data_IF_872691274655
#
_entry.id   IF_872691274655
#
_cell.length_a   1.000
_cell.length_b   1.000
_cell.length_c   1.000
_cell.angle_alpha   90.00
_cell.angle_beta   90.00
_cell.angle_gamma   90.00
#
_symmetry.space_group_name_H-M   'P 1'
#
loop_
_entity.id
_entity.type
_entity.pdbx_description
1 polymer ?
#
# COMPACT_ATOMS: atom_id res chain seq x y z
N UNK A 1 1.75 -17.21 -26.98
CA UNK A 1 3.04 -16.75 -26.54
C UNK A 1 2.81 -15.84 -26.31
N UNK A 2 2.66 -14.36 -26.41
CA UNK A 2 2.01 -12.93 -25.96
C UNK A 2 1.23 -12.93 -24.36
N UNK A 3 0.29 -13.80 -24.32
CA UNK A 3 -0.58 -13.48 -22.73
C UNK A 3 0.63 -14.59 -22.06
N UNK A 4 1.33 -15.20 -22.20
CA UNK A 4 2.25 -16.05 -21.60
C UNK A 4 3.70 -15.13 -20.68
N UNK A 5 3.95 -14.14 -21.85
CA UNK A 5 5.21 -13.30 -21.39
C UNK A 5 3.97 -12.29 -20.73
N UNK A 6 3.18 -11.86 -21.02
CA UNK A 6 2.36 -10.69 -20.10
C UNK A 6 2.08 -11.08 -18.18
N UNK A 7 1.54 -12.03 -18.10
CA UNK A 7 1.38 -12.94 -16.77
C UNK A 7 2.74 -13.17 -16.38
N UNK A 8 4.06 -13.26 -16.71
CA UNK A 8 5.25 -13.35 -16.33
C UNK A 8 5.46 -11.70 -16.03
N UNK A 9 5.60 -10.72 -16.19
CA UNK A 9 5.35 -9.82 -16.17
C UNK A 9 4.40 -8.75 -14.69
N UNK A 10 3.38 -9.41 -15.04
CA UNK A 10 2.46 -8.65 -13.87
C UNK A 10 2.93 -9.79 -12.82
N UNK A 11 3.20 -10.80 -12.85
CA UNK A 11 3.56 -11.54 -11.24
C UNK A 11 5.19 -11.02 -11.19
N UNK A 12 6.15 -10.23 -11.91
CA UNK A 12 7.13 -9.86 -11.68
C UNK A 12 7.06 -8.13 -10.68
N UNK A 13 6.35 -7.57 -11.87
CA UNK A 13 5.63 -6.72 -11.28
C UNK A 13 4.80 -6.60 -9.74
N UNK A 14 3.88 -7.33 -9.40
CA UNK A 14 2.75 -7.68 -8.45
C UNK A 14 3.83 -8.10 -6.98
N UNK A 15 4.58 -9.21 -7.29
CA UNK A 15 6.42 -9.19 -6.48
C UNK A 15 7.25 -8.19 -5.99
N UNK A 16 7.47 -7.52 -6.94
CA UNK A 16 8.33 -6.46 -6.58
C UNK A 16 7.65 -5.45 -5.76
N UNK A 17 5.80 -4.80 -6.08
CA UNK A 17 5.52 -4.14 -5.02
C UNK A 17 5.48 -4.42 -3.93
N UNK A 18 4.87 -5.74 -3.75
CA UNK A 18 4.55 -6.17 -2.55
C UNK A 18 5.71 -6.50 -1.25
N UNK A 19 7.04 -6.73 -2.16
CA UNK A 19 8.75 -6.46 -1.48
C UNK A 19 8.89 -5.45 -1.36
N UNK A 20 8.38 -3.44 -2.17
CA UNK A 20 8.71 -2.69 -1.44
C UNK A 20 8.06 -2.18 -0.45
N UNK A 21 6.44 -2.73 -0.70
CA UNK A 21 5.35 -2.20 0.63
C UNK A 21 6.25 -3.61 1.80
N UNK A 22 6.20 -4.10 1.60
CA UNK A 22 6.91 -4.97 2.92
C UNK A 22 7.84 -4.08 3.31
N UNK A 23 9.07 -4.28 3.18
CA UNK A 23 10.11 -3.71 3.18
C UNK A 23 9.92 -1.81 3.70
N UNK A 24 9.03 -0.79 3.05
CA UNK A 24 8.59 0.05 3.84
C UNK A 24 7.96 -0.01 5.29
N UNK A 25 6.90 -0.78 5.47
CA UNK A 25 6.28 -1.30 6.14
C UNK A 25 7.11 -1.87 7.27
N UNK A 26 8.04 -2.76 7.01
CA UNK A 26 9.40 -3.56 7.80
C UNK A 26 10.02 -2.43 9.04
N UNK A 27 10.50 -1.35 7.74
CA UNK A 27 11.35 -0.30 8.20
C UNK A 27 10.85 0.42 9.39
N UNK A 28 9.41 1.12 8.98
CA UNK A 28 9.14 1.83 9.64
C UNK A 28 8.53 1.37 11.25
N UNK A 29 8.19 0.10 10.87
CA UNK A 29 7.59 -0.42 12.55
C UNK A 29 8.82 -1.44 12.88
N UNK A 30 9.32 -2.26 12.41
CA UNK A 30 10.08 -3.15 13.27
C UNK A 30 11.96 -3.27 12.79
N UNK A 31 12.20 -2.01 12.42
CA UNK A 31 13.94 -1.71 12.30
C UNK A 31 14.16 -0.51 13.67
N UNK A 32 13.56 0.13 14.19
CA UNK A 32 14.02 0.59 15.49
C UNK A 32 14.11 -0.31 16.79
N UNK A 33 14.54 -1.11 16.42
CA UNK A 33 15.21 -1.99 17.75
C UNK A 33 16.55 -1.41 18.22
N UNK A 34 17.10 -0.82 19.44
CA UNK A 34 18.41 -1.31 19.91
C UNK A 34 18.22 -2.71 20.52
N UNK A 35 19.17 -3.31 20.50
CA UNK A 35 19.29 -4.42 20.70
C UNK A 35 19.29 -4.94 22.01
N UNK A 36 18.55 -5.30 23.08
CA UNK A 36 18.15 -6.04 24.22
C UNK A 36 17.79 -6.85 24.45
N UNK A 37 18.47 -8.27 24.63
CA UNK A 37 18.55 -9.94 24.74
C UNK A 37 17.23 -9.88 25.81
N UNK A 38 16.51 -11.35 25.35
CA UNK A 38 15.90 -12.38 26.27
C UNK A 38 16.68 -13.60 25.22
N UNK A 39 17.22 -14.17 26.62
CA UNK A 39 18.01 -15.49 26.22
C UNK A 39 16.71 -17.01 25.91
N UNK A 40 16.42 -17.63 24.94
CA UNK A 40 15.76 -18.45 24.69
C UNK A 40 16.51 -19.60 25.30
N UNK A 41 15.94 -19.96 26.42
CA UNK A 41 16.69 -21.62 26.89
C UNK A 41 16.42 -22.75 25.70
N UNK A 42 17.36 -22.85 25.33
CA UNK A 42 17.56 -24.36 24.16
C UNK A 42 17.22 -25.31 24.44
N UNK A 43 16.91 -25.90 25.67
CA UNK A 43 16.87 -27.09 26.17
C UNK A 43 15.70 -27.43 26.75
N UNK A 44 15.07 -28.22 26.08
CA UNK A 44 13.67 -29.08 26.37
C UNK A 44 13.18 -29.88 25.19
N UNK A 45 13.32 -31.11 25.68
CA UNK A 45 13.09 -32.50 24.59
C UNK A 45 11.40 -32.58 25.46
N UNK A 46 10.74 -32.70 24.38
CA UNK A 46 9.26 -32.99 24.37
C UNK A 46 8.81 -34.22 24.78
N UNK A 47 8.37 -34.07 26.16
CA UNK A 47 8.13 -35.43 26.94
C UNK A 47 6.10 -35.37 27.49
N UNK A 48 5.65 -34.29 26.77
CA UNK A 48 4.25 -34.16 27.15
C UNK A 48 3.11 -33.84 26.05
N UNK A 49 2.08 -33.76 26.32
CA UNK A 49 0.97 -33.40 25.54
C UNK A 49 0.86 -32.69 24.24
N UNK A 50 0.89 -32.68 23.30
CA UNK A 50 1.01 -31.28 22.36
C UNK A 50 0.21 -30.29 23.15
N UNK A 51 -1.06 -30.33 23.67
CA UNK A 51 -1.90 -29.10 24.21
C UNK A 51 -0.74 -28.22 25.23
N UNK A 52 -0.49 -29.09 26.22
CA UNK A 52 0.59 -28.71 27.32
C UNK A 52 1.55 -27.45 26.90
N UNK A 53 2.29 -28.04 25.48
CA UNK A 53 3.59 -26.95 24.62
C UNK A 53 3.01 -26.08 24.15
N UNK A 54 2.03 -26.02 23.71
CA UNK A 54 1.45 -24.61 23.16
C UNK A 54 1.05 -23.69 23.93
N UNK A 55 0.47 -23.75 25.12
CA UNK A 55 0.05 -22.54 26.09
C UNK A 55 1.78 -22.23 26.85
N UNK A 56 2.52 -22.77 26.86
CA UNK A 56 4.11 -22.64 27.29
C UNK A 56 4.53 -21.20 26.78
N UNK A 57 4.01 -20.65 25.82
CA UNK A 57 4.78 -19.78 24.68
C UNK A 57 3.61 -18.37 24.78
N UNK A 58 4.02 -17.34 24.94
CA UNK A 58 2.67 -16.44 25.58
C UNK A 58 3.85 -14.98 24.46
N UNK A 59 2.83 -14.01 24.17
CA UNK A 59 2.81 -13.14 23.41
C UNK A 59 2.31 -11.75 23.44
N UNK A 60 2.71 -10.67 24.39
CA UNK A 60 1.95 -9.94 24.86
C UNK A 60 1.09 -10.57 25.81
N UNK A 61 1.76 -11.54 26.87
CA UNK A 61 0.78 -11.89 28.17
C UNK A 61 -0.32 -12.80 27.54
N UNK A 62 -0.69 -13.04 26.33
CA UNK A 62 -1.88 -14.47 25.97
C UNK A 62 -1.04 -15.36 25.14
N UNK A 63 -1.77 -16.85 25.15
CA UNK A 63 -0.76 -17.82 24.92
C UNK A 63 -1.62 -18.09 23.30
N UNK A 64 -0.38 -19.02 22.58
CA UNK A 64 -0.86 -19.29 21.61
C UNK A 64 -2.25 -19.62 21.67
N UNK A 65 -3.14 -20.18 21.89
CA UNK A 65 -3.89 -20.48 22.09
C UNK A 65 -5.01 -19.65 21.73
N UNK A 66 -4.95 -18.39 22.77
CA UNK A 66 -5.64 -17.04 22.85
C UNK A 66 -5.67 -16.69 21.17
N UNK A 67 -4.29 -16.28 21.21
CA UNK A 67 -4.17 -15.15 20.01
C UNK A 67 -5.09 -16.22 18.92
N UNK A 68 -4.93 -17.49 18.71
CA UNK A 68 -5.80 -18.14 17.62
C UNK A 68 -6.93 -18.07 17.84
N UNK A 69 -7.56 -17.91 18.79
CA UNK A 69 -8.95 -17.44 18.64
C UNK A 69 -9.70 -15.96 18.38
N UNK A 70 -8.69 -15.08 19.15
CA UNK A 70 -8.58 -13.57 18.57
C UNK A 70 -8.36 -13.37 16.83
N UNK A 71 -7.33 -14.29 16.23
CA UNK A 71 -7.25 -14.32 14.87
C UNK A 71 -8.89 -15.13 14.12
N UNK A 72 -9.25 -16.03 15.01
CA UNK A 72 -10.46 -16.65 14.40
C UNK A 72 -11.33 -16.14 14.00
N UNK A 73 -11.93 -14.99 15.21
CA UNK A 73 -12.79 -14.37 15.56
C UNK A 73 -12.68 -13.01 14.04
N UNK A 74 -11.73 -12.96 13.88
CA UNK A 74 -11.00 -11.55 13.03
C UNK A 74 -11.75 -12.14 11.57
N UNK A 75 -11.21 -13.58 11.20
CA UNK A 75 -12.04 -14.11 10.09
C UNK A 75 -12.99 -14.77 9.81
N UNK A 76 -14.13 -14.38 10.96
CA UNK A 76 -15.57 -14.62 11.32
C UNK A 76 -15.14 -15.92 10.99
N UNK A 77 -14.45 -16.80 11.82
CA UNK A 77 -14.52 -17.95 12.50
C UNK A 77 -14.52 -19.15 11.04
N UNK A 78 -14.33 -19.09 9.92
CA UNK A 78 -14.01 -19.67 8.79
C UNK A 78 -12.73 -19.88 8.43
N UNK A 79 -11.32 -19.82 9.15
CA UNK A 79 -10.11 -21.09 9.01
C UNK A 79 -10.39 -22.21 9.35
N UNK A 80 -9.53 -22.69 8.44
CA UNK A 80 -9.25 -24.25 8.64
C UNK A 80 -8.78 -24.90 9.65
N UNK A 81 -7.07 -24.13 9.59
CA UNK A 81 -5.97 -24.27 10.14
C UNK A 81 -5.56 -22.70 10.35
N UNK A 82 -4.87 -22.87 11.83
CA UNK A 82 -4.10 -21.06 12.16
C UNK A 82 -2.72 -21.93 12.69
N UNK A 83 -1.91 -21.41 12.27
CA UNK A 83 -0.47 -21.70 13.17
C UNK A 83 -0.19 -20.41 13.55
N UNK A 84 0.47 -20.31 14.68
CA UNK A 84 1.18 -19.60 15.76
C UNK A 84 2.20 -19.91 16.29
N UNK A 85 3.76 -19.20 15.66
CA UNK A 85 5.20 -19.65 16.05
C UNK A 85 5.80 -18.03 16.33
N UNK A 86 6.86 -18.84 17.33
CA UNK A 86 8.04 -17.30 16.68
C UNK A 86 8.94 -18.00 15.93
N UNK A 87 9.27 -17.06 15.14
CA UNK A 87 10.28 -17.04 14.06
C UNK A 87 11.65 -16.59 15.07
N UNK A 88 12.45 -17.08 15.47
CA UNK A 88 13.65 -16.14 16.11
C UNK A 88 13.32 -15.10 17.02
N UNK A 89 12.98 -14.20 16.81
CA UNK A 89 12.28 -13.27 18.02
C UNK A 89 10.98 -12.76 17.40
N UNK A 90 10.17 -12.73 16.74
CA UNK A 90 9.41 -12.46 16.27
C UNK A 90 7.90 -13.45 16.08
N UNK A 91 7.03 -12.95 16.48
CA UNK A 91 5.61 -13.82 16.51
C UNK A 91 4.73 -13.88 15.52
N UNK A 92 4.60 -15.19 14.84
CA UNK A 92 4.03 -14.88 13.16
C UNK A 92 2.46 -15.74 13.37
N UNK A 93 1.63 -15.43 12.83
CA UNK A 93 0.59 -16.19 12.30
C UNK A 93 -0.28 -16.52 11.35
N UNK A 94 -0.16 -18.01 10.95
CA UNK A 94 -0.40 -18.02 9.42
C UNK A 94 -1.75 -18.67 9.17
N UNK A 95 -2.88 -18.25 8.35
CA UNK A 95 -4.22 -18.73 8.23
C UNK A 95 -4.05 -19.07 6.67
N UNK A 96 -5.08 -20.58 6.84
CA UNK A 96 -5.41 -21.50 6.26
C UNK A 96 -6.63 -21.74 5.61
N UNK A 97 -7.00 -21.81 4.66
CA UNK A 97 -8.58 -21.71 4.06
C UNK A 97 -9.04 -23.49 3.96
N UNK A 98 -10.10 -23.69 3.90
CA UNK A 98 -10.64 -24.95 3.54
C UNK A 98 -10.11 -25.68 2.50
N UNK A 99 -9.24 -25.17 1.31
CA UNK A 99 -8.83 -25.55 0.45
C UNK A 99 -7.51 -26.04 0.61
N UNK A 100 -6.58 -25.75 2.13
CA UNK A 100 -5.47 -25.19 2.66
C UNK A 100 -4.58 -24.54 1.67
N UNK A 101 -5.01 -23.33 1.08
CA UNK A 101 -4.37 -22.47 0.52
C UNK A 101 -4.42 -21.55 1.56
N UNK A 102 -3.28 -20.99 1.83
CA UNK A 102 -2.20 -19.71 2.78
C UNK A 102 -3.00 -18.51 2.43
N UNK A 103 -3.73 -17.90 3.33
CA UNK A 103 -4.94 -16.53 2.91
C UNK A 103 -4.91 -15.97 3.62
N UNK A 104 -4.06 -15.78 4.59
CA UNK A 104 -3.32 -14.26 5.48
C UNK A 104 -1.50 -15.21 6.25
N UNK A 105 -0.60 -13.95 6.08
CA UNK A 105 0.48 -13.95 7.04
C UNK A 105 1.05 -13.04 7.81
N UNK A 106 0.75 -13.15 8.85
CA UNK A 106 1.12 -12.43 9.58
C UNK A 106 2.18 -12.21 10.65
N UNK A 107 2.93 -11.03 10.51
CA UNK A 107 3.87 -10.95 11.11
C UNK A 107 3.56 -9.51 12.24
N UNK A 108 3.29 -10.03 13.46
CA UNK A 108 3.56 -8.75 14.68
C UNK A 108 4.30 -8.33 15.17
N UNK A 109 4.37 -7.06 15.39
CA UNK A 109 5.00 -6.44 15.86
C UNK A 109 5.24 -6.16 17.63
N UNK A 110 6.21 -6.28 18.18
CA UNK A 110 6.20 -6.36 19.60
C UNK A 110 6.00 -5.05 20.39
N UNK A 111 6.27 -4.17 19.92
CA UNK A 111 5.89 -3.21 21.07
C UNK A 111 4.46 -2.85 21.05
N UNK A 112 3.74 -2.68 19.88
CA UNK A 112 2.54 -2.39 19.16
C UNK A 112 1.38 -3.31 19.26
N UNK A 113 1.72 -4.58 19.33
CA UNK A 113 0.75 -6.40 19.20
C UNK A 113 -0.16 -5.81 17.75
N UNK A 114 0.11 -4.79 16.99
CA UNK A 114 -0.78 -4.75 15.58
C UNK A 114 0.48 -5.85 15.02
N UNK A 115 -0.52 -6.42 14.14
CA UNK A 115 -0.05 -7.40 13.00
C UNK A 115 0.13 -7.03 11.76
N UNK A 116 0.89 -7.34 11.01
CA UNK A 116 1.01 -7.01 9.45
C UNK A 116 0.79 -8.40 8.62
N UNK A 117 -0.06 -7.84 7.78
CA UNK A 117 -0.54 -9.05 7.08
C UNK A 117 0.38 -9.17 5.73
N UNK A 118 1.35 -9.77 5.44
CA UNK A 118 2.06 -9.60 4.28
C UNK A 118 1.67 -10.16 2.83
N UNK A 119 1.06 -10.80 2.71
CA UNK A 119 0.07 -11.22 1.51
C UNK A 119 -0.96 -9.47 0.86
N UNK A 120 -1.31 -9.13 1.54
CA UNK A 120 -3.02 -8.23 1.58
C UNK A 120 -2.10 -6.46 2.16
N UNK A 121 -0.65 -6.56 2.77
CA UNK A 121 -0.16 -5.52 3.40
C UNK A 121 -0.79 -4.90 4.07
N UNK A 122 -2.53 -5.24 4.93
CA UNK A 122 -2.81 -4.59 5.88
C UNK A 122 -2.51 -5.24 7.12
N UNK A 123 -2.33 -3.87 7.96
CA UNK A 123 -2.37 -3.90 9.37
C UNK A 123 -3.46 -4.02 10.95
N UNK A 124 -3.42 -5.16 11.50
CA UNK A 124 -4.73 -5.74 12.04
C UNK A 124 -4.44 -5.37 13.45
N UNK A 125 -5.47 -4.70 13.93
CA UNK A 125 -5.36 -4.85 15.66
C UNK A 125 -6.60 -5.99 15.83
N UNK A 126 -5.93 -7.53 16.56
CA UNK A 126 -6.77 -8.68 16.81
C UNK A 126 -7.05 -8.08 18.03
N UNK A 127 -6.84 -7.77 18.80
CA UNK A 127 -7.26 -7.39 20.21
C UNK A 127 -8.74 -6.66 20.45
N UNK A 128 -8.45 -5.78 19.00
CA UNK A 128 -9.79 -4.92 18.70
C UNK A 128 -10.71 -5.54 17.71
N UNK A 129 -10.20 -6.18 17.00
CA UNK A 129 -11.15 -6.96 15.74
C UNK A 129 -11.33 -6.47 14.51
N UNK A 130 -10.42 -5.60 14.33
CA UNK A 130 -10.39 -4.70 13.42
C UNK A 130 -8.92 -4.51 12.33
N UNK A 131 -8.81 -4.19 11.22
CA UNK A 131 -8.34 -3.60 10.52
C UNK A 131 -7.48 -2.43 10.92
N UNK A 132 -6.31 -1.62 10.88
CA UNK A 132 -5.79 -0.17 11.73
C UNK A 132 -5.77 0.38 10.28
N UNK A 133 -6.25 1.48 10.09
CA UNK A 133 -6.26 2.44 9.33
C UNK A 133 -3.94 3.02 9.49
N UNK A 134 -3.48 3.07 8.95
CA UNK A 134 -2.28 3.60 8.84
C UNK A 134 -2.21 4.37 7.82
N UNK A 135 -1.67 5.96 8.51
CA UNK A 135 -1.68 6.74 7.93
C UNK A 135 -0.49 7.28 7.34
N UNK A 136 -0.51 7.14 5.87
CA UNK A 136 0.08 7.34 4.50
C UNK A 136 1.22 7.93 4.49
N UNK A 137 0.71 9.55 5.13
CA UNK A 137 1.34 11.29 4.88
C UNK A 137 2.30 11.44 5.96
N UNK A 138 3.63 10.35 6.16
CA UNK A 138 4.19 10.08 6.90
C UNK A 138 5.32 10.72 6.05
N UNK A 139 6.27 11.57 6.55
CA UNK A 139 7.17 12.33 5.68
C UNK A 139 6.86 13.51 4.67
N UNK A 140 5.39 13.50 4.70
CA UNK A 140 4.68 14.34 3.99
C UNK A 140 4.05 15.79 4.86
N UNK A 141 4.32 16.79 4.29
CA UNK A 141 3.34 18.30 4.88
C UNK A 141 1.72 18.43 4.57
N UNK A 142 1.65 17.45 3.90
CA UNK A 142 0.23 17.42 3.05
C UNK A 142 -0.72 17.15 4.08
N UNK A 143 -1.98 18.37 4.29
CA UNK A 143 -3.34 18.32 5.39
C UNK A 143 -4.36 17.86 4.37
N UNK A 144 -5.17 17.30 5.00
CA UNK A 144 -6.03 16.79 4.05
C UNK A 144 -7.50 17.43 5.20
N UNK A 145 -8.46 17.93 4.02
CA UNK A 145 -9.36 18.61 4.76
C UNK A 145 -10.64 18.17 4.49
N UNK A 146 -11.70 17.93 5.51
CA UNK A 146 -12.87 17.05 5.65
C UNK A 146 -12.97 15.92 5.20
N UNK A 147 -13.38 15.60 3.71
CA UNK A 147 -13.81 14.09 3.44
C UNK A 147 -12.87 13.56 2.75
N UNK A 148 -11.52 14.53 2.70
CA UNK A 148 -10.61 14.57 1.17
C UNK A 148 -9.77 12.80 1.65
N UNK A 149 -8.99 12.39 1.15
CA UNK A 149 -8.63 10.81 1.41
C UNK A 149 -7.95 10.54 0.37
N UNK A 150 -7.17 11.47 -0.62
CA UNK A 150 -6.42 11.09 -2.07
C UNK A 150 -5.59 13.04 -2.36
N UNK A 151 -4.38 12.67 -2.07
CA UNK A 151 -3.68 14.32 -2.80
C UNK A 151 -3.25 13.87 -3.79
N UNK A 152 -3.26 14.59 -4.85
CA UNK A 152 -2.38 14.19 -6.17
C UNK A 152 -2.21 15.61 -6.60
N UNK A 153 -0.78 15.17 -7.30
CA UNK A 153 0.00 16.77 -7.85
C UNK A 153 0.46 16.09 -9.20
N UNK A 154 0.48 16.85 -10.24
CA UNK A 154 1.19 16.92 -11.54
C UNK A 154 2.34 17.77 -11.01
N UNK A 155 3.66 17.34 -11.56
CA UNK A 155 4.75 18.09 -10.89
C UNK A 155 5.94 18.49 -12.25
N UNK A 156 5.58 19.23 -13.15
CA UNK A 156 6.64 19.48 -14.10
C UNK A 156 8.06 19.42 -13.79
N UNK A 157 9.09 19.44 -14.19
CA UNK A 157 10.60 19.05 -13.66
C UNK A 157 10.78 20.25 -12.73
N UNK A 158 10.77 21.40 -13.74
CA UNK A 158 11.44 22.74 -13.46
C UNK A 158 10.52 23.36 -11.95
N UNK A 159 9.45 22.43 -11.14
CA UNK A 159 9.06 22.64 -10.29
C UNK A 159 8.93 21.84 -9.27
N UNK A 160 10.07 20.76 -9.20
CA UNK A 160 10.41 19.51 -8.75
C UNK A 160 10.65 20.15 -7.42
N UNK A 161 11.57 20.67 -6.92
CA UNK A 161 12.15 21.48 -5.64
C UNK A 161 10.87 22.34 -5.16
N UNK A 162 10.49 23.23 -5.77
CA UNK A 162 9.73 23.82 -5.13
C UNK A 162 8.31 23.01 -4.19
N UNK A 163 7.97 22.05 -5.32
CA UNK A 163 7.00 20.72 -4.62
C UNK A 163 7.41 20.05 -4.14
N UNK A 164 8.43 19.29 -3.39
CA UNK A 164 9.45 18.42 -2.73
C UNK A 164 9.12 19.39 -1.38
N UNK A 165 9.57 20.45 -1.57
CA UNK A 165 9.98 21.40 0.00
C UNK A 165 8.44 21.96 0.55
N UNK A 166 7.28 22.20 -0.68
CA UNK A 166 5.86 22.46 -0.06
C UNK A 166 5.45 21.24 0.59
N UNK A 167 5.56 20.12 -0.20
CA UNK A 167 4.81 18.90 0.26
C UNK A 167 5.39 18.12 1.21
N UNK A 168 7.13 17.81 1.11
CA UNK A 168 7.38 16.57 1.93
C UNK A 168 8.22 17.22 3.53
N UNK A 169 8.67 16.75 4.33
CA UNK A 169 9.44 16.82 5.56
C UNK A 169 11.28 17.31 5.14
N UNK A 170 10.96 16.39 4.65
CA UNK A 170 12.53 16.03 3.39
C UNK A 170 12.42 15.64 1.83
N UNK A 171 13.70 16.22 1.28
CA UNK A 171 13.75 15.28 0.35
C UNK A 171 14.15 14.41 0.27
N UNK A 172 14.83 13.29 1.56
CA UNK A 172 14.84 12.10 1.51
C UNK A 172 13.60 11.11 1.72
N UNK A 173 12.68 12.00 2.58
CA UNK A 173 10.82 11.83 2.42
C UNK A 173 10.36 10.99 0.79
N UNK A 174 11.18 12.23 0.31
CA UNK A 174 10.49 12.11 -1.25
C UNK A 174 11.04 10.96 -1.88
N UNK A 175 12.28 11.02 -1.94
CA UNK A 175 12.94 9.81 -2.73
C UNK A 175 12.62 8.22 -2.18
N UNK A 176 11.68 8.43 -1.12
CA UNK A 176 12.11 6.94 -0.62
C UNK A 176 10.84 6.41 -1.55
N UNK A 177 9.61 7.44 -2.07
CA UNK A 177 8.60 6.99 -2.49
C UNK A 177 8.72 6.20 -3.85
N UNK A 178 7.94 4.88 -3.94
CA UNK A 178 8.07 3.98 -5.00
C UNK A 178 7.24 4.99 -6.21
N UNK A 179 8.24 4.45 -7.15
CA UNK A 179 8.65 5.13 -8.76
C UNK A 179 7.97 4.20 -9.71
N UNK A 180 7.09 4.53 -10.15
CA UNK A 180 6.79 3.73 -11.40
C UNK A 180 6.77 4.56 -12.76
N UNK A 181 7.73 3.82 -13.94
CA UNK A 181 8.18 4.54 -14.84
C UNK A 181 8.00 4.27 -16.14
N UNK A 182 6.09 4.40 -16.45
CA UNK A 182 5.66 4.33 -17.92
C UNK A 182 5.78 5.20 -19.21
N UNK A 183 6.89 5.78 -19.18
CA UNK A 183 7.75 6.65 -20.17
C UNK A 183 7.98 5.75 -21.00
N UNK A 184 8.15 6.57 -22.42
CA UNK A 184 8.54 5.54 -23.43
C UNK A 184 9.98 5.40 -23.37
N UNK A 185 10.62 4.51 -24.03
CA UNK A 185 12.14 3.75 -23.93
C UNK A 185 13.15 5.24 -24.08
N UNK A 186 12.54 5.87 -25.30
CA UNK A 186 13.61 6.78 -25.74
C UNK A 186 13.37 7.99 -24.83
N UNK A 187 12.82 8.73 -23.78
CA UNK A 187 12.01 9.46 -23.11
C UNK A 187 12.90 8.87 -21.30
N UNK A 188 13.27 8.09 -21.01
CA UNK A 188 13.37 7.61 -19.91
C UNK A 188 15.61 8.24 -19.63
N UNK A 189 16.22 8.83 -20.77
CA UNK A 189 17.11 8.50 -20.87
C UNK A 189 17.69 9.73 -20.17
N UNK A 190 17.31 10.50 -19.58
CA UNK A 190 17.92 11.52 -18.81
C UNK A 190 17.27 11.99 -17.57
N UNK A 191 16.45 11.11 -16.96
CA UNK A 191 16.39 10.98 -15.54
C UNK A 191 15.50 12.17 -15.13
N UNK A 192 15.04 13.16 -15.81
CA UNK A 192 14.00 14.17 -15.82
C UNK A 192 13.02 13.74 -16.38
N UNK A 193 11.60 13.78 -15.91
CA UNK A 193 10.52 13.95 -16.54
C UNK A 193 9.34 14.39 -16.10
N UNK A 194 7.94 14.89 -15.97
CA UNK A 194 7.10 15.17 -15.50
C UNK A 194 6.70 14.20 -15.16
N UNK A 195 5.75 13.68 -13.55
CA UNK A 195 5.35 13.26 -12.79
C UNK A 195 4.26 13.35 -11.70
N UNK A 196 3.58 12.15 -11.16
CA UNK A 196 2.16 12.49 -10.91
C UNK A 196 2.52 12.00 -9.06
N UNK A 197 2.31 12.20 -8.80
CA UNK A 197 2.61 12.59 -7.53
C UNK A 197 1.56 11.85 -6.38
N UNK A 198 1.03 10.99 -5.71
CA UNK A 198 0.09 9.99 -5.04
C UNK A 198 0.55 9.90 -3.38
N UNK A 199 -0.78 10.70 -2.74
CA UNK A 199 -0.50 10.66 -1.51
C UNK A 199 -1.21 10.40 -0.68
N UNK A 200 -2.35 9.07 -0.90
CA UNK A 200 -2.99 8.28 -0.06
C UNK A 200 -3.44 9.35 1.46
N UNK A 201 -4.41 9.36 1.45
CA UNK A 201 -4.49 9.74 3.38
C UNK A 201 -4.37 8.42 4.29
N UNK A 202 -4.82 7.30 3.91
CA UNK A 202 -4.41 6.08 4.54
C UNK A 202 -4.23 4.86 3.88
N UNK A 203 -3.60 3.83 4.81
CA UNK A 203 -3.18 2.38 3.43
C UNK A 203 -4.85 1.93 2.89
N UNK A 204 -6.42 2.52 3.65
CA UNK A 204 -7.09 1.53 2.67
C UNK A 204 -7.67 2.37 1.81
N UNK A 205 -6.68 3.36 1.68
CA UNK A 205 -7.45 4.05 0.31
C UNK A 205 -6.73 3.29 -1.31
N UNK A 206 -7.36 2.43 -1.80
CA UNK A 206 -6.76 1.70 -2.73
C UNK A 206 -6.99 3.57 -4.12
N UNK A 207 -5.70 2.96 -5.05
CA UNK A 207 -5.41 3.76 -6.11
C UNK A 207 -5.17 2.61 -7.23
N UNK A 208 -5.83 2.82 -8.13
CA UNK A 208 -5.35 1.91 -9.40
C UNK A 208 -5.23 2.97 -10.22
N UNK A 209 -4.26 3.41 -11.61
CA UNK A 209 -3.85 3.95 -12.41
C UNK A 209 -4.02 3.14 -13.46
N UNK A 210 -5.04 3.66 -14.76
CA UNK A 210 -5.21 3.45 -15.66
C UNK A 210 -4.84 4.12 -17.27
N UNK A 211 -4.71 3.68 -18.39
CA UNK A 211 -4.81 4.64 -19.79
C UNK A 211 -7.07 4.31 -19.64
N UNK A 212 -7.32 5.26 -20.47
CA UNK A 212 -8.69 5.96 -21.18
C UNK A 212 -8.84 6.41 -21.70
N UNK A 213 -9.48 6.00 -22.62
CA UNK A 213 -9.90 6.88 -23.50
C UNK A 213 -11.52 7.48 -24.00
N UNK A 214 -11.82 8.13 -24.82
CA UNK A 214 -13.39 8.50 -24.99
C UNK A 214 -14.06 7.62 -26.56
N UNK A 215 -14.79 6.47 -25.47
CA UNK A 215 -14.93 5.65 -26.74
C UNK A 215 -16.18 7.03 -28.03
N UNK A 216 -16.62 6.35 -28.84
CA UNK A 216 -17.33 6.78 -30.02
C UNK A 216 -18.40 6.59 -29.70
N UNK A 217 -19.42 6.56 -28.49
CA UNK A 217 -20.45 7.15 -28.05
C UNK A 217 -20.18 8.41 -27.09
N UNK A 218 -19.37 8.77 -26.86
CA UNK A 218 -18.60 9.65 -25.91
C UNK A 218 -18.79 9.24 -24.54
N UNK A 219 -18.40 8.45 -24.54
CA UNK A 219 -18.05 7.28 -22.97
C UNK A 219 -16.97 7.42 -22.48
N UNK A 220 -16.68 7.24 -21.19
CA UNK A 220 -15.25 7.56 -20.44
C UNK A 220 -14.77 5.43 -20.39
N UNK A 221 -13.92 5.05 -21.48
CA UNK A 221 -13.53 3.77 -20.74
C UNK A 221 -11.97 3.21 -20.66
N UNK A 222 -11.98 2.38 -19.59
CA UNK A 222 -10.33 2.30 -19.22
C UNK A 222 -10.47 1.04 -20.17
N UNK A 223 -8.43 1.18 -20.44
CA UNK A 223 -8.04 0.32 -21.20
C UNK A 223 -6.53 -0.10 -20.52
N UNK A 224 -5.81 0.00 -20.63
CA UNK A 224 -4.77 -0.76 -20.16
C UNK A 224 -4.74 -0.42 -18.50
N UNK A 225 -4.51 -1.25 -17.43
CA UNK A 225 -3.83 -0.87 -15.81
C UNK A 225 -2.55 -0.96 -16.06
N UNK A 226 -2.33 0.26 -15.87
CA UNK A 226 -0.75 1.10 -15.33
C UNK A 226 -0.27 0.06 -14.76
N UNK A 227 -1.03 1.02 -13.23
CA UNK A 227 -0.59 0.78 -12.18
C UNK A 227 -2.05 0.22 -10.99
N UNK A 228 -1.44 -1.12 -10.42
CA UNK A 228 -2.91 -1.54 -9.59
C UNK A 228 -2.59 -2.05 -8.04
N UNK A 229 -3.58 -1.82 -7.01
CA UNK A 229 -3.93 -1.67 -5.74
C UNK A 229 -2.51 -1.03 -4.60
N UNK A 230 -2.13 -0.08 -5.44
CA UNK A 230 -1.08 0.48 -4.58
C UNK A 230 -1.05 0.90 -3.18
N UNK A 231 -0.10 0.35 -2.18
CA UNK A 231 -0.28 0.64 -0.27
C UNK A 231 0.18 1.76 -0.41
N UNK A 232 -0.04 2.74 0.53
CA UNK A 232 1.31 4.20 0.14
C UNK A 232 1.48 4.91 -0.63
N UNK A 233 1.77 5.84 -0.46
CA UNK A 233 2.65 7.29 -1.28
C UNK A 233 3.71 7.18 -2.64
N UNK A 234 3.09 7.21 -3.86
CA UNK A 234 4.15 6.58 -5.10
C UNK A 234 4.20 7.73 -5.73
N UNK A 235 5.00 7.65 -6.44
CA UNK A 235 5.26 8.15 -7.71
C UNK A 235 4.84 7.80 -9.05
N UNK A 236 4.23 8.44 -10.24
CA UNK A 236 4.11 8.06 -11.66
C UNK A 236 4.81 8.91 -12.43
N UNK A 237 5.62 8.33 -12.78
CA UNK A 237 6.16 8.91 -14.34
C UNK A 237 5.80 8.43 -15.74
N UNK A 238 5.47 9.71 -16.01
CA UNK A 238 4.51 9.46 -17.48
C UNK A 238 4.85 10.99 -18.67
N UNK A 239 4.78 10.53 -19.52
CA UNK A 239 4.79 11.36 -20.91
C UNK A 239 3.51 12.46 -21.51
N UNK A 240 2.78 12.42 -19.97
CA UNK A 240 1.88 12.70 -20.14
C UNK A 240 1.68 14.13 -20.40
N UNK A 241 0.90 14.73 -21.61
CA UNK A 241 0.59 15.96 -22.21
C UNK A 241 -0.17 16.61 -21.40
N UNK A 242 -0.46 17.55 -20.61
CA UNK A 242 -1.16 18.08 -19.99
C UNK A 242 -2.34 19.47 -20.79
N UNK A 243 -1.57 19.84 -22.53
CA UNK A 243 -2.30 20.73 -22.57
C UNK A 243 -4.05 19.71 -23.47
N UNK A 244 -3.88 18.38 -23.52
CA UNK A 244 -5.15 17.70 -23.86
C UNK A 244 -6.01 18.12 -22.78
N UNK A 245 -7.26 18.44 -23.88
CA UNK A 245 -8.86 18.60 -23.20
C UNK A 245 -9.33 17.17 -22.91
N UNK A 246 -8.84 15.87 -23.65
CA UNK A 246 -9.22 14.64 -23.67
C UNK A 246 -8.25 13.83 -22.45
N UNK A 247 -8.84 12.98 -21.74
CA UNK A 247 -8.12 11.92 -20.67
C UNK A 247 -7.60 11.25 -21.22
N UNK A 248 -6.61 10.97 -21.15
CA UNK A 248 -6.06 9.46 -21.56
C UNK A 248 -5.35 8.86 -20.28
N UNK A 249 -5.38 8.81 -18.91
CA UNK A 249 -5.05 8.78 -18.13
C UNK A 249 -6.11 9.08 -16.90
N UNK A 250 -6.58 7.94 -16.27
CA UNK A 250 -7.67 7.73 -15.49
C UNK A 250 -7.07 7.05 -13.95
N UNK A 251 -7.75 7.56 -13.13
CA UNK A 251 -7.41 7.09 -11.72
C UNK A 251 -9.19 6.60 -10.99
N UNK A 252 -8.44 5.43 -10.78
CA UNK A 252 -9.63 4.44 -10.02
C UNK A 252 -9.88 4.50 -8.56
N UNK A 253 -10.36 4.87 -7.62
CA UNK A 253 -10.57 4.98 -6.45
C UNK A 253 -10.90 4.31 -5.56
N UNK A 254 -10.88 3.52 -4.48
CA UNK A 254 -11.88 2.61 -3.57
C UNK A 254 -11.35 3.53 -1.95
N UNK A 255 -12.34 3.94 -1.20
CA UNK A 255 -12.30 3.69 -0.04
C UNK A 255 -13.62 3.82 0.75
N UNK A 256 -13.74 2.77 1.52
CA UNK A 256 -14.68 2.25 2.18
C UNK A 256 -16.44 2.08 2.10
N UNK A 257 -16.50 1.95 0.53
CA UNK A 257 -17.48 1.19 -0.29
C UNK A 257 -17.73 2.43 -1.19
N UNK A 258 -16.87 3.44 -0.84
CA UNK A 258 -16.77 4.55 -2.22
C UNK A 258 -15.77 3.69 -3.13
N UNK A 259 -16.48 4.07 -4.69
CA UNK A 259 -15.68 3.54 -5.80
C UNK A 259 -16.05 4.65 -6.52
N UNK A 260 -14.87 5.26 -7.66
CA UNK A 260 -15.14 6.15 -8.52
C UNK A 260 -13.83 6.17 -9.46
N UNK A 261 -14.14 6.88 -10.61
CA UNK A 261 -13.28 6.52 -11.46
C UNK A 261 -12.83 8.12 -12.10
N UNK A 262 -11.70 8.87 -11.96
CA UNK A 262 -11.60 10.49 -12.08
C UNK A 262 -10.65 10.48 -13.40
N UNK A 263 -11.14 11.21 -14.34
CA UNK A 263 -10.18 11.34 -15.14
C UNK A 263 -9.05 12.20 -15.29
N UNK A 264 -7.82 12.31 -15.41
CA UNK A 264 -7.00 13.45 -15.60
C UNK A 264 -6.92 14.35 -16.18
N UNK A 265 -7.18 14.96 -16.51
CA UNK A 265 -7.90 16.37 -17.63
C UNK A 265 -7.17 17.71 -16.50
N UNK A 266 -6.76 18.78 -17.39
CA UNK A 266 -6.01 20.22 -16.82
C UNK A 266 -7.16 21.06 -17.25
N UNK A 267 -7.18 21.91 -16.19
CA UNK A 267 -8.18 23.15 -16.29
C UNK A 267 -7.30 24.29 -17.19
N UNK A 268 -7.35 23.94 -18.54
CA UNK A 268 -6.57 25.53 -19.07
C UNK A 268 -4.80 25.10 -19.15
N UNK A 269 -3.80 26.25 -19.15
CA UNK A 269 -2.68 26.12 -18.93
C UNK A 269 -2.00 26.44 -18.02
N UNK A 270 -2.75 26.35 -16.78
CA UNK A 270 -1.72 26.98 -15.25
C UNK A 270 -1.63 25.73 -14.81
N UNK A 271 -1.72 24.39 -15.23
CA UNK A 271 -1.37 22.93 -14.95
C UNK A 271 -2.30 22.25 -13.79
N UNK A 272 -3.33 23.28 -13.50
CA UNK A 272 -4.04 22.71 -12.24
C UNK A 272 -5.11 21.47 -13.42
N UNK A 273 -4.69 20.65 -12.14
CA UNK A 273 -6.12 19.27 -12.40
C UNK A 273 -7.58 19.90 -12.32
N UNK A 274 -8.42 19.29 -13.20
CA UNK A 274 -9.62 19.21 -13.34
C UNK A 274 -10.45 18.37 -12.74
N UNK A 275 -10.71 18.55 -11.12
CA UNK A 275 -11.10 17.72 -10.44
C UNK A 275 -12.78 17.97 -10.29
N UNK A 276 -13.37 18.32 -11.56
CA UNK A 276 -14.63 18.73 -11.01
C UNK A 276 -15.90 17.99 -11.34
N UNK A 277 -16.29 17.50 -9.65
CA UNK A 277 -16.94 16.58 -9.11
C UNK A 277 -16.43 15.86 -7.93
N UNK A 278 -14.95 15.60 -7.93
CA UNK A 278 -14.31 14.97 -7.06
C UNK A 278 -13.64 16.05 -6.01
N UNK A 279 -14.26 17.35 -5.52
CA UNK A 279 -13.19 18.46 -5.09
C UNK A 279 -12.87 18.31 -3.60
N UNK A 280 -14.08 17.41 -2.83
CA UNK A 280 -14.89 16.65 -1.71
C UNK A 280 -13.95 15.76 -1.47
N UNK A 281 -13.28 14.58 -2.22
CA UNK A 281 -12.97 13.36 -1.93
C UNK A 281 -11.24 13.62 -2.19
N UNK A 282 -10.82 14.10 -3.48
CA UNK A 282 -9.22 15.06 -3.79
C UNK A 282 -8.59 16.15 -3.47
N UNK A 283 -7.46 16.05 -3.24
CA UNK A 283 -6.97 17.21 -3.01
C UNK A 283 -5.62 17.72 -3.99
N UNK A 284 -6.20 18.13 -4.84
CA UNK A 284 -4.99 18.66 -5.87
C UNK A 284 -3.77 19.44 -5.21
N UNK A 285 -2.71 19.39 -5.06
CA UNK A 285 -1.04 19.57 -4.44
C UNK A 285 -0.09 19.74 -6.04
N UNK A 286 -1.17 19.88 -7.16
CA UNK A 286 0.35 20.44 -8.10
C UNK A 286 1.05 21.86 -7.56
N UNK A 287 1.91 22.42 -8.38
CA UNK A 287 2.69 23.45 -8.15
C UNK A 287 2.06 24.63 -9.07
N UNK A 288 1.20 25.73 -9.12
CA UNK A 288 0.65 26.35 -9.87
C UNK A 288 1.51 27.81 -9.85
#
# INVERSE_FOLDING_TARGET
>A
MKKMIIGIIIGIIVTLVIVTVTILVYTKFFMFVPDKGGMINQDIEPTGDIKTYEDSVEFKGMTVSQWREKIRQYHNRNPKDIYCYYDSSEFIAIVYNEKDEEVAHYRFDDETGYALDTISGDVVDFLEGKTVEVSTTYGTTVKFIDNQFLAIGYVPDIHLEEFVNNNFVSEDDFKMLSVNDFRHEDERKEGNGNRFVFIPKTSDVKVEVYDCFINDKGELELDNTLISNTVGSFVLLDDYMPESTTPTMCIKLKYHGFEDIIPIVFSGKDGKLDLTGHEMEVLDISPY
#
